data_IF_735315367966
#
_entry.id   IF_735315367966
#
_cell.length_a   1.000
_cell.length_b   1.000
_cell.length_c   1.000
_cell.angle_alpha   90.00
_cell.angle_beta   90.00
_cell.angle_gamma   90.00
#
_symmetry.space_group_name_H-M   'P 1'
#
loop_
_entity.id
_entity.type
_entity.pdbx_description
1 polymer ?
#
# COMPACT_ATOMS: atom_id res chain seq x y z
N UNK A 1 -11.50 -8.57 26.19
CA UNK A 1 -12.26 -8.39 25.61
C UNK A 1 -12.42 -7.54 24.50
N UNK A 2 -12.58 -8.34 22.95
CA UNK A 2 -12.48 -7.42 21.57
C UNK A 2 -13.75 -6.29 21.80
N UNK A 3 -13.43 -5.23 21.47
CA UNK A 3 -14.41 -4.27 21.20
C UNK A 3 -15.12 -4.31 19.74
N UNK A 4 -16.46 -4.18 20.11
CA UNK A 4 -17.38 -4.36 19.07
C UNK A 4 -18.36 -3.24 18.81
N UNK A 5 -19.11 -2.87 18.08
CA UNK A 5 -20.02 -2.14 17.91
C UNK A 5 -21.43 -2.76 16.67
N UNK A 6 -22.26 -2.29 17.12
CA UNK A 6 -23.82 -2.51 16.16
C UNK A 6 -24.44 -1.67 14.93
N UNK A 7 -24.14 -2.08 14.05
CA UNK A 7 -25.03 -1.64 13.13
C UNK A 7 -26.18 -2.36 12.96
N UNK A 8 -27.12 -0.78 12.93
CA UNK A 8 -28.39 -1.27 13.47
C UNK A 8 -29.46 -0.11 11.96
N UNK A 9 -30.40 -0.96 11.08
CA UNK A 9 -30.93 -0.45 10.07
C UNK A 9 -32.57 -0.58 10.21
N UNK A 10 -32.98 0.16 10.27
CA UNK A 10 -34.89 -0.31 10.69
C UNK A 10 -35.77 0.64 9.88
N UNK A 11 -36.53 -0.41 8.87
CA UNK A 11 -37.57 0.42 7.91
C UNK A 11 -38.87 0.97 8.90
N UNK A 12 -38.67 2.21 8.29
CA UNK A 12 -39.42 3.18 9.00
C UNK A 12 -41.02 3.17 9.39
N UNK A 13 -42.13 1.84 8.46
CA UNK A 13 -43.06 1.63 8.36
C UNK A 13 -43.32 0.34 9.02
N UNK A 14 -42.37 -0.71 8.79
CA UNK A 14 -42.72 -2.21 9.25
C UNK A 14 -41.97 -1.75 10.68
N UNK A 15 -41.15 -1.16 11.14
CA UNK A 15 -39.94 -1.20 12.32
C UNK A 15 -39.01 -2.90 12.57
N UNK A 16 -39.38 -3.51 11.07
CA UNK A 16 -38.68 -4.56 10.59
C UNK A 16 -37.08 -3.86 10.96
N UNK A 17 -35.69 -4.61 11.57
CA UNK A 17 -34.79 -4.05 12.03
C UNK A 17 -33.91 -5.19 11.20
N UNK A 18 -33.08 -4.32 10.78
CA UNK A 18 -31.35 -5.15 10.74
C UNK A 18 -30.62 -4.92 11.31
N UNK A 19 -29.11 -5.86 12.05
CA UNK A 19 -28.49 -5.42 12.87
C UNK A 19 -27.31 -6.57 12.71
N UNK A 20 -26.06 -6.24 13.06
CA UNK A 20 -25.04 -6.44 12.72
C UNK A 20 -23.87 -6.18 13.79
N UNK A 21 -23.52 -7.03 14.35
CA UNK A 21 -21.98 -6.80 15.27
C UNK A 21 -20.87 -6.77 13.94
N UNK A 22 -20.23 -5.73 14.33
CA UNK A 22 -18.76 -5.13 13.62
C UNK A 22 -17.48 -5.18 14.37
N UNK A 23 -16.83 -5.11 13.68
CA UNK A 23 -15.24 -5.42 14.48
C UNK A 23 -14.66 -3.78 14.07
N UNK A 24 -14.99 -2.67 13.72
CA UNK A 24 -14.91 -1.39 13.33
C UNK A 24 -16.01 -0.38 12.73
N UNK A 25 -15.77 1.05 12.83
CA UNK A 25 -16.75 1.44 11.98
C UNK A 25 -16.22 2.18 11.04
N UNK A 26 -15.47 1.79 9.70
CA UNK A 26 -14.84 2.01 8.40
C UNK A 26 -15.86 2.56 7.60
N UNK A 27 -15.29 3.24 6.37
CA UNK A 27 -16.28 3.35 5.51
C UNK A 27 -16.92 1.90 4.56
N UNK A 28 -15.90 1.34 4.12
CA UNK A 28 -16.09 -0.22 3.83
C UNK A 28 -16.70 -1.01 4.75
N UNK A 29 -16.52 -1.32 5.80
CA UNK A 29 -17.50 -1.37 6.85
C UNK A 29 -19.36 -1.17 6.54
N UNK A 30 -19.32 0.24 6.70
CA UNK A 30 -20.58 0.82 6.71
C UNK A 30 -20.98 0.60 5.51
N UNK A 31 -20.54 0.65 4.23
CA UNK A 31 -20.94 0.18 3.04
C UNK A 31 -21.64 -1.73 2.66
N UNK A 32 -20.70 -2.09 3.35
CA UNK A 32 -21.18 -3.69 3.50
C UNK A 32 -22.13 -3.77 4.47
N UNK A 33 -22.55 -3.19 5.22
CA UNK A 33 -23.79 -3.36 6.32
C UNK A 33 -24.88 -2.69 5.31
N UNK A 34 -24.86 -2.14 4.64
CA UNK A 34 -26.19 -1.29 3.96
C UNK A 34 -26.43 -2.27 2.96
N UNK A 35 -25.51 -3.28 2.42
CA UNK A 35 -25.74 -3.96 1.01
C UNK A 35 -25.98 -5.09 1.73
N UNK A 36 -25.74 -5.23 2.59
CA UNK A 36 -25.90 -6.97 3.47
C UNK A 36 -27.61 -7.21 4.47
N UNK A 37 -27.84 -5.56 4.63
CA UNK A 37 -29.37 -5.14 5.04
C UNK A 37 -29.93 -4.81 3.69
N UNK A 38 -29.88 -4.47 3.14
CA UNK A 38 -30.43 -4.23 1.32
C UNK A 38 -31.17 -6.01 1.06
N UNK A 39 -29.98 -6.78 1.04
CA UNK A 39 -30.21 -8.55 0.64
C UNK A 39 -31.10 -8.88 1.52
N UNK A 40 -30.88 -8.41 3.19
CA UNK A 40 -31.98 -8.56 3.86
C UNK A 40 -33.34 -8.99 4.03
N UNK A 41 -33.29 -7.16 3.67
CA UNK A 41 -35.01 -7.23 3.45
C UNK A 41 -35.34 -7.52 1.94
N UNK A 42 -34.49 -8.15 1.53
CA UNK A 42 -34.61 -8.60 -0.55
C UNK A 42 -35.27 -7.35 -1.24
N UNK A 43 -34.53 -6.15 -1.12
CA UNK A 43 -35.23 -4.49 -1.37
C UNK A 43 -34.33 -3.44 -0.56
N UNK A 44 -34.73 -2.60 -1.85
CA UNK A 44 -33.63 -1.33 -1.20
C UNK A 44 -34.76 -0.43 -0.77
N UNK A 45 -34.73 0.40 0.44
CA UNK A 45 -35.80 1.30 0.28
C UNK A 45 -35.41 2.95 -0.60
N UNK A 46 -36.17 3.52 -0.58
CA UNK A 46 -36.60 5.06 -1.68
C UNK A 46 -35.96 5.79 -0.55
N UNK A 47 -35.50 5.40 0.50
CA UNK A 47 -34.58 7.01 1.23
C UNK A 47 -34.64 6.48 2.46
N UNK A 48 -32.77 6.72 2.94
CA UNK A 48 -32.02 6.04 4.35
C UNK A 48 -31.92 7.10 4.85
N UNK A 49 -32.23 7.45 6.43
CA UNK A 49 -32.16 8.87 7.09
C UNK A 49 -31.05 8.05 7.54
N UNK A 50 -30.24 9.01 7.82
CA UNK A 50 -28.41 8.63 8.21
C UNK A 50 -28.56 9.50 9.52
N UNK A 51 -27.63 9.36 11.03
CA UNK A 51 -27.37 10.33 11.73
C UNK A 51 -25.73 10.60 11.22
N UNK A 52 -25.27 11.47 11.72
CA UNK A 52 -23.99 12.24 11.56
C UNK A 52 -22.99 10.89 11.42
N UNK A 53 -22.97 10.34 11.16
CA UNK A 53 -21.70 9.32 11.17
C UNK A 53 -20.71 10.11 10.28
N UNK A 54 -19.08 9.96 10.94
CA UNK A 54 -18.65 10.40 9.89
C UNK A 54 -17.93 9.79 8.23
N UNK A 55 -18.71 8.46 8.65
CA UNK A 55 -18.85 7.27 7.61
C UNK A 55 -19.99 7.68 6.39
N UNK A 56 -20.71 8.08 6.90
CA UNK A 56 -21.92 8.39 5.77
C UNK A 56 -21.49 10.05 5.60
N UNK A 57 -21.73 11.01 6.52
CA UNK A 57 -21.21 12.59 6.41
C UNK A 57 -20.59 13.02 6.73
N UNK A 58 -19.46 13.81 6.02
CA UNK A 58 -18.24 14.27 6.10
C UNK A 58 -18.73 15.59 6.68
N UNK A 59 -19.13 16.38 6.10
CA UNK A 59 -19.86 17.94 6.98
C UNK A 59 -21.16 17.90 6.95
N UNK A 60 -21.64 17.91 8.66
CA UNK A 60 -23.38 17.82 8.57
C UNK A 60 -23.37 19.37 9.16
N UNK A 61 -24.35 19.17 8.09
CA UNK A 61 -25.08 20.92 8.76
C UNK A 61 -26.35 21.18 8.26
N UNK A 62 -27.30 22.04 8.37
CA UNK A 62 -28.65 22.57 8.42
C UNK A 62 -29.04 22.03 6.60
N UNK A 63 -28.34 22.69 6.02
CA UNK A 63 -29.04 23.31 4.57
C UNK A 63 -28.15 22.39 3.76
N UNK A 64 -26.80 22.05 3.44
CA UNK A 64 -25.92 21.24 2.66
C UNK A 64 -25.10 20.32 3.18
N UNK A 65 -25.90 19.60 4.07
CA UNK A 65 -24.50 18.34 4.11
C UNK A 65 -24.16 17.62 2.89
N UNK A 66 -22.48 17.64 3.04
CA UNK A 66 -22.07 17.04 2.45
C UNK A 66 -21.75 15.16 3.01
N UNK A 67 -22.11 14.39 1.77
CA UNK A 67 -22.30 13.27 1.49
C UNK A 67 -20.92 12.79 1.29
N UNK A 68 -20.42 11.61 2.09
CA UNK A 68 -19.39 11.11 1.76
C UNK A 68 -19.06 10.66 0.70
N UNK A 69 -18.39 10.29 -0.28
CA UNK A 69 -18.08 10.58 -1.85
C UNK A 69 -18.68 8.69 -1.62
N UNK A 70 -17.81 7.62 -1.16
CA UNK A 70 -17.83 6.52 -1.30
C UNK A 70 -19.50 5.98 -0.52
N UNK A 71 -20.22 6.89 0.13
CA UNK A 71 -21.65 6.89 0.32
C UNK A 71 -22.76 7.25 -0.72
N UNK A 72 -22.23 8.41 -1.65
CA UNK A 72 -23.07 8.70 -1.88
C UNK A 72 -22.93 7.56 -3.34
N UNK A 73 -21.45 7.06 -4.18
CA UNK A 73 -21.43 6.51 -4.61
C UNK A 73 -22.46 5.08 -4.91
N UNK A 74 -22.31 4.54 -3.34
CA UNK A 74 -23.52 3.24 -2.89
C UNK A 74 -24.96 3.42 -3.25
N UNK A 75 -25.41 4.80 -3.14
CA UNK A 75 -26.48 5.48 -3.23
C UNK A 75 -27.03 5.64 -4.74
N UNK A 76 -26.08 5.73 -5.24
CA UNK A 76 -26.44 6.12 -6.76
C UNK A 76 -26.56 4.47 -7.23
N UNK A 77 -25.57 3.62 -6.91
CA UNK A 77 -25.70 2.61 -7.47
C UNK A 77 -26.76 1.78 -7.07
N UNK A 78 -27.58 1.39 -6.00
CA UNK A 78 -28.78 0.91 -5.75
C UNK A 78 -30.18 2.25 -5.58
N UNK A 79 -29.91 2.95 -5.89
CA UNK A 79 -31.10 4.22 -6.30
C UNK A 79 -31.97 4.51 -4.92
N UNK A 80 -31.23 4.63 -3.92
CA UNK A 80 -31.69 5.01 -3.11
C UNK A 80 -31.24 6.60 -2.44
N UNK A 81 -32.44 8.00 -2.38
CA UNK A 81 -31.62 8.84 -1.19
C UNK A 81 -31.43 8.65 -0.22
N UNK A 82 -30.20 9.61 0.27
CA UNK A 82 -29.47 9.85 1.96
C UNK A 82 -30.54 11.15 2.25
N UNK A 83 -30.68 10.88 3.40
CA UNK A 83 -31.55 12.07 4.29
C UNK A 83 -30.82 12.09 5.72
N UNK A 84 -29.76 13.12 5.40
CA UNK A 84 -28.93 13.83 6.83
C UNK A 84 -30.04 14.00 7.71
N UNK A 85 -29.90 13.34 8.98
CA UNK A 85 -30.69 13.95 10.03
C UNK A 85 -29.73 15.53 10.15
N UNK A 86 -30.97 16.73 10.24
CA UNK A 86 -30.54 17.52 10.79
C UNK A 86 -29.59 18.15 12.29
N UNK A 87 -28.41 18.77 12.39
CA UNK A 87 -28.21 18.70 13.96
C UNK A 87 -29.27 19.63 14.59
N UNK A 88 -29.65 18.81 15.78
CA UNK A 88 -30.10 19.35 17.01
C UNK A 88 -31.40 19.37 16.61
N UNK A 89 -31.88 18.01 15.90
CA UNK A 89 -33.21 17.69 15.63
C UNK A 89 -33.34 16.24 16.14
N UNK A 90 -33.33 16.02 17.40
CA UNK A 90 -33.93 14.65 18.29
C UNK A 90 -34.78 13.52 17.73
N UNK A 91 -35.96 14.47 17.20
CA UNK A 91 -36.93 13.95 16.60
C UNK A 91 -37.12 12.61 15.18
N UNK A 92 -35.97 13.37 14.72
CA UNK A 92 -36.10 12.04 13.36
C UNK A 92 -35.08 11.20 14.01
N UNK A 93 -33.98 11.12 15.09
CA UNK A 93 -33.11 10.19 15.66
C UNK A 93 -34.34 8.99 16.40
N UNK A 94 -35.29 9.09 16.44
CA UNK A 94 -36.05 8.51 17.94
C UNK A 94 -36.07 7.04 17.57
N UNK A 95 -36.19 6.52 15.80
CA UNK A 95 -36.30 4.89 15.88
C UNK A 95 -34.66 4.30 15.88
N UNK A 96 -34.25 4.64 15.13
CA UNK A 96 -32.68 4.20 15.63
C UNK A 96 -32.10 3.98 16.57
N UNK A 97 -32.23 5.06 18.14
CA UNK A 97 -31.98 5.07 19.14
C UNK A 97 -32.52 3.79 19.67
N UNK A 98 -33.77 3.78 19.65
CA UNK A 98 -34.58 2.67 20.40
C UNK A 98 -34.42 1.83 19.82
N UNK A 99 -33.90 1.16 18.71
CA UNK A 99 -33.53 -0.01 17.99
C UNK A 99 -32.15 -0.35 18.86
N UNK A 100 -31.45 0.74 18.88
CA UNK A 100 -30.40 0.39 19.28
C UNK A 100 -30.41 -0.07 20.96
N UNK A 101 -31.16 1.03 21.74
CA UNK A 101 -31.80 0.82 23.13
C UNK A 101 -32.26 -0.84 23.19
N UNK A 102 -32.81 -1.29 22.26
CA UNK A 102 -33.76 -2.52 22.41
C UNK A 102 -33.05 -3.64 22.40
N UNK A 103 -31.81 -3.71 21.38
CA UNK A 103 -30.46 -4.57 20.97
C UNK A 103 -30.32 -4.63 22.11
N UNK A 104 -29.69 -3.43 22.75
CA UNK A 104 -28.66 -3.66 23.70
C UNK A 104 -29.21 -4.04 25.70
N UNK A 105 -30.84 -4.28 25.51
CA UNK A 105 -31.73 -4.44 26.28
C UNK A 105 -32.00 -5.70 26.72
N UNK A 106 -32.03 -6.47 25.48
CA UNK A 106 -33.18 -7.78 25.50
C UNK A 106 -32.18 -8.81 24.62
N UNK A 107 -31.66 -8.48 23.60
CA UNK A 107 -30.57 -9.33 23.14
C UNK A 107 -29.20 -9.78 23.49
N UNK A 108 -28.31 -8.08 24.08
CA UNK A 108 -27.21 -8.49 24.81
C UNK A 108 -27.02 -9.18 26.33
N UNK A 109 -28.05 -9.26 27.16
CA UNK A 109 -27.66 -9.70 28.48
C UNK A 109 -27.55 -11.44 28.27
N UNK A 110 -26.58 -11.57 29.54
CA UNK A 110 -26.69 -13.10 29.82
C UNK A 110 -26.45 -14.04 28.51
N UNK A 111 -26.12 -13.45 27.49
CA UNK A 111 -25.37 -14.16 26.05
C UNK A 111 -24.24 -14.19 26.23
N UNK A 112 -23.57 -15.57 25.83
CA UNK A 112 -21.61 -15.78 25.66
C UNK A 112 -21.90 -16.41 23.86
N UNK A 113 -20.71 -15.92 23.23
CA UNK A 113 -20.88 -15.49 21.94
C UNK A 113 -19.21 -15.94 22.01
N UNK A 114 -19.19 -17.46 21.06
CA UNK A 114 -17.82 -17.98 20.92
C UNK A 114 -17.19 -17.15 19.42
N UNK A 115 -17.49 -16.72 18.70
CA UNK A 115 -16.70 -15.71 17.67
C UNK A 115 -17.78 -14.53 17.06
N UNK A 116 -17.46 -13.44 16.57
CA UNK A 116 -18.29 -12.44 15.64
C UNK A 116 -19.16 -13.28 14.81
N UNK A 117 -18.80 -14.32 13.98
CA UNK A 117 -20.00 -15.30 12.88
C UNK A 117 -21.04 -15.86 14.20
N UNK A 118 -20.49 -16.45 15.18
CA UNK A 118 -21.73 -16.71 16.09
C UNK A 118 -22.66 -16.17 16.54
N UNK A 119 -21.84 -14.30 17.25
CA UNK A 119 -22.84 -13.56 17.82
C UNK A 119 -23.86 -12.92 16.20
N UNK A 120 -23.53 -12.84 15.56
CA UNK A 120 -24.12 -12.53 14.21
C UNK A 120 -24.97 -13.71 14.04
N UNK A 121 -24.86 -14.39 13.65
CA UNK A 121 -26.15 -15.97 13.65
C UNK A 121 -26.99 -15.59 14.99
N UNK A 122 -27.10 -15.86 16.33
CA UNK A 122 -27.65 -15.84 17.14
C UNK A 122 -28.82 -14.64 17.42
N UNK A 123 -27.75 -13.03 16.83
CA UNK A 123 -28.27 -11.85 16.60
C UNK A 123 -29.79 -11.90 15.59
N UNK A 124 -29.52 -12.46 14.26
CA UNK A 124 -30.42 -12.82 13.34
C UNK A 124 -31.47 -13.56 13.80
N UNK A 125 -31.30 -14.63 14.50
CA UNK A 125 -32.14 -15.54 15.11
C UNK A 125 -32.87 -14.74 15.96
N UNK A 126 -32.58 -14.37 17.13
CA UNK A 126 -33.13 -13.45 17.71
C UNK A 126 -34.18 -12.16 17.13
N UNK A 127 -33.59 -11.29 16.18
CA UNK A 127 -34.26 -10.43 15.55
C UNK A 127 -35.71 -11.08 14.60
N UNK A 128 -35.39 -12.65 14.11
CA UNK A 128 -36.91 -13.26 13.35
C UNK A 128 -37.82 -13.99 14.48
N UNK A 129 -37.24 -13.95 15.41
CA UNK A 129 -38.09 -15.12 16.55
C UNK A 129 -39.08 -13.95 17.29
N UNK A 130 -37.86 -13.18 18.25
CA UNK A 130 -38.63 -11.84 19.27
C UNK A 130 -38.48 -10.91 18.87
N UNK A 131 -37.58 -10.29 18.41
CA UNK A 131 -37.60 -8.59 18.08
C UNK A 131 -38.77 -8.21 16.96
N UNK A 132 -38.96 -9.36 15.99
CA UNK A 132 -39.89 -9.48 15.08
C UNK A 132 -41.14 -9.83 14.76
N UNK A 133 -41.32 -10.61 15.85
CA UNK A 133 -42.82 -10.84 16.84
C UNK A 133 -43.42 -10.29 18.06
N UNK A 134 -42.62 -9.80 18.41
CA UNK A 134 -43.33 -8.38 19.64
C UNK A 134 -44.02 -8.12 18.88
N UNK A 135 -45.14 -7.03 20.21
CA UNK A 135 -46.17 -6.39 20.17
C UNK A 135 -45.06 -5.02 19.63
N UNK A 136 -45.24 -4.28 18.72
CA UNK A 136 -44.13 -3.10 18.86
C UNK A 136 -45.16 -1.96 19.50
N UNK A 137 -44.24 -1.20 20.32
CA UNK A 137 -45.06 -0.20 21.24
C UNK A 137 -45.78 0.95 20.67
N UNK A 138 -45.28 1.34 18.97
CA UNK A 138 -46.00 2.45 18.59
C UNK A 138 -46.81 2.05 18.06
N UNK A 139 -46.46 0.92 16.41
CA UNK A 139 -47.44 0.61 15.76
C UNK A 139 -48.63 -0.44 16.44
N UNK A 140 -48.08 -0.96 17.84
CA UNK A 140 -49.48 -1.76 18.23
C UNK A 140 -49.11 -3.05 17.34
N UNK A 141 -48.30 -3.29 16.98
CA UNK A 141 -48.78 -4.89 15.81
C UNK A 141 -46.72 -5.24 15.52
N UNK A 142 -47.11 -6.51 15.46
CA UNK A 142 -45.93 -7.67 14.74
C UNK A 142 -44.97 -6.55 14.13
N UNK A 143 -43.59 -6.15 14.02
CA UNK A 143 -42.67 -5.82 12.96
C UNK A 143 -42.60 -6.75 11.55
N UNK A 144 -42.14 -8.19 11.48
CA UNK A 144 -42.66 -8.89 11.01
C UNK A 144 -43.88 -9.03 10.07
N UNK A 145 -45.12 -9.08 10.70
CA UNK A 145 -46.56 -8.45 9.72
C UNK A 145 -46.60 -7.80 9.13
N UNK A 146 -46.18 -6.87 9.61
CA UNK A 146 -45.81 -5.58 8.70
C UNK A 146 -44.97 -5.63 7.12
N UNK A 147 -44.17 -5.95 8.18
CA UNK A 147 -42.85 -6.01 6.19
C UNK A 147 -43.20 -7.33 5.57
N UNK A 148 -44.26 -8.14 6.08
CA UNK A 148 -44.66 -8.69 4.74
C UNK A 148 -45.32 -7.93 3.87
N UNK A 149 -46.31 -7.13 4.41
CA UNK A 149 -46.87 -6.03 3.24
C UNK A 149 -45.99 -5.00 2.97
N UNK A 150 -45.00 -4.33 3.68
CA UNK A 150 -43.97 -3.51 3.29
C UNK A 150 -42.98 -3.86 2.43
N UNK A 151 -42.95 -5.12 1.81
CA UNK A 151 -41.57 -5.90 0.85
C UNK A 151 -41.81 -5.25 -0.12
N UNK A 152 -43.04 -5.32 -0.49
CA UNK A 152 -43.96 -5.49 -2.05
C UNK A 152 -43.25 -3.79 -2.65
N UNK A 153 -43.01 -2.68 -1.55
CA UNK A 153 -43.03 -1.67 -2.12
C UNK A 153 -41.52 -1.42 -2.33
N UNK A 154 -40.45 -1.91 -1.95
CA UNK A 154 -39.27 -1.90 -1.50
C UNK A 154 -38.82 -1.84 -2.95
N UNK A 155 -38.10 -1.11 -3.65
CA UNK A 155 -36.87 -1.36 -4.67
C UNK A 155 -36.48 -2.21 -4.99
N UNK A 156 -36.42 -3.38 -5.93
CA UNK A 156 -36.04 -4.51 -6.26
C UNK A 156 -34.61 -4.08 -6.41
N UNK A 157 -33.94 -5.33 -5.61
CA UNK A 157 -32.09 -5.16 -5.61
C UNK A 157 -31.09 -5.47 -7.14
N UNK A 158 -30.86 -4.90 -7.55
CA UNK A 158 -29.78 -4.58 -9.07
C UNK A 158 -29.62 -6.16 -9.11
N UNK A 159 -29.65 -6.42 -10.19
CA UNK A 159 -29.28 -7.92 -10.91
C UNK A 159 -27.60 -8.38 -10.81
N UNK A 160 -27.13 -6.95 -10.96
CA UNK A 160 -25.46 -6.78 -10.42
C UNK A 160 -25.18 -5.68 -9.54
N UNK A 161 -24.88 -6.12 -8.64
CA UNK A 161 -25.10 -5.69 -6.97
C UNK A 161 -24.00 -4.49 -7.02
N UNK A 162 -23.81 -3.22 -7.16
CA UNK A 162 -23.06 -2.02 -6.92
C UNK A 162 -21.34 -2.33 -6.39
N UNK A 163 -20.77 -2.19 -7.64
CA UNK A 163 -19.44 -2.27 -6.71
C UNK A 163 -19.29 -1.29 -5.54
N UNK A 164 -18.78 -1.80 -3.92
CA UNK A 164 -17.75 -0.67 -2.87
C UNK A 164 -16.84 -0.36 -3.26
N UNK A 165 -16.84 1.09 -3.01
CA UNK A 165 -15.32 1.79 -3.30
C UNK A 165 -15.39 2.66 -2.13
N UNK A 166 -14.14 2.39 -1.54
CA UNK A 166 -13.83 3.45 -0.55
C UNK A 166 -12.97 5.04 -1.57
N UNK A 167 -13.63 5.84 -1.15
CA UNK A 167 -13.04 7.10 -1.43
C UNK A 167 -12.40 7.87 -0.52
N UNK A 168 -11.13 8.29 -0.49
CA UNK A 168 -10.46 9.03 0.64
C UNK A 168 -9.27 10.06 -0.36
N UNK A 169 -8.60 10.92 0.23
CA UNK A 169 -7.85 11.50 0.07
C UNK A 169 -7.08 11.06 0.65
N UNK A 170 -5.30 11.56 -0.69
CA UNK A 170 -4.13 10.70 0.53
C UNK A 170 -3.15 12.21 -0.70
N UNK A 171 -2.02 12.26 0.14
CA UNK A 171 -1.00 13.35 -0.57
C UNK A 171 -0.25 11.98 -0.84
N UNK A 172 0.43 13.04 -2.08
CA UNK A 172 2.03 12.13 -3.31
C UNK A 172 3.22 12.44 -2.07
N UNK A 173 3.79 11.37 -1.95
CA UNK A 173 5.24 11.78 -0.95
C UNK A 173 6.13 11.94 -2.31
N UNK A 174 7.14 12.64 -1.41
CA UNK A 174 8.75 12.88 -2.00
C UNK A 174 9.06 11.14 -2.90
N UNK A 175 8.67 10.22 -2.67
CA UNK A 175 9.12 8.82 -3.53
C UNK A 175 8.07 8.40 -4.28
N UNK A 176 7.36 9.70 -4.73
CA UNK A 176 6.17 9.11 -5.79
C UNK A 176 5.22 8.48 -5.18
N UNK A 177 5.06 7.85 -4.29
CA UNK A 177 3.91 7.04 -3.65
C UNK A 177 2.96 7.86 -2.67
N UNK A 178 1.51 7.26 -2.82
CA UNK A 178 0.82 7.21 -2.17
C UNK A 178 0.31 6.12 -1.19
N UNK A 179 0.18 6.65 0.17
CA UNK A 179 -0.34 5.38 1.28
C UNK A 179 -1.81 5.35 1.51
N UNK A 180 -1.80 3.71 1.35
CA UNK A 180 -3.16 3.43 1.81
C UNK A 180 -3.23 2.16 2.48
N UNK A 181 -4.18 1.59 3.42
CA UNK A 181 -3.99 1.03 4.30
C UNK A 181 -2.87 0.49 4.25
N UNK A 182 -1.87 0.69 4.56
CA UNK A 182 -0.26 0.72 4.67
C UNK A 182 0.60 -0.09 3.30
N UNK A 183 -0.24 -0.26 2.41
CA UNK A 183 -0.24 -0.29 1.27
C UNK A 183 0.80 1.18 0.17
N UNK A 184 1.47 1.08 -0.10
CA UNK A 184 2.44 1.95 -1.54
C UNK A 184 2.02 1.99 -2.56
N UNK A 185 1.34 2.82 -3.31
CA UNK A 185 0.98 2.89 -4.85
C UNK A 185 1.67 4.20 -5.38
N UNK A 186 2.35 3.92 -6.31
CA UNK A 186 3.10 4.75 -6.96
C UNK A 186 2.28 5.82 -7.59
N UNK A 187 2.43 7.14 -7.81
CA UNK A 187 1.74 8.16 -8.18
C UNK A 187 2.47 8.97 -9.20
N UNK A 188 2.28 9.83 -10.68
CA UNK A 188 3.59 10.14 -11.55
C UNK A 188 4.22 11.15 -10.92
N UNK A 189 5.54 11.23 -10.80
CA UNK A 189 6.65 12.46 -10.05
C UNK A 189 5.93 14.13 -10.38
N UNK A 190 5.47 13.92 -11.52
CA UNK A 190 4.44 15.58 -11.49
C UNK A 190 3.78 16.29 -10.73
N UNK A 191 3.29 15.36 -9.94
CA UNK A 191 2.30 15.01 -8.90
C UNK A 191 2.66 15.34 -7.35
N UNK A 192 4.17 15.11 -7.26
CA UNK A 192 4.76 14.28 -5.60
C UNK A 192 4.61 16.38 -5.33
N UNK A 193 3.93 16.17 -3.55
CA UNK A 193 3.11 17.02 -3.12
C UNK A 193 1.54 17.46 -3.05
N UNK A 194 1.06 17.15 -4.40
CA UNK A 194 0.12 17.70 -4.84
C UNK A 194 -1.17 16.22 -3.43
N UNK A 195 -2.48 16.67 -3.52
CA UNK A 195 -3.35 15.57 -2.76
C UNK A 195 -4.06 15.12 -4.00
N UNK A 196 -4.44 13.96 -3.87
CA UNK A 196 -5.22 13.29 -5.14
C UNK A 196 -6.28 12.52 -4.46
N UNK A 197 -7.06 12.38 -5.03
CA UNK A 197 -8.40 11.60 -4.80
C UNK A 197 -8.29 9.93 -5.18
N UNK A 198 -8.29 9.21 -3.86
CA UNK A 198 -8.06 7.40 -4.01
C UNK A 198 -9.29 6.90 -4.05
N UNK A 199 -9.77 6.20 -5.11
CA UNK A 199 -10.84 5.25 -5.09
C UNK A 199 -10.27 3.83 -5.08
N UNK A 200 -10.67 3.21 -4.00
CA UNK A 200 -10.47 1.84 -3.56
C UNK A 200 -11.42 0.77 -3.58
N UNK A 201 -11.61 0.07 -4.25
CA UNK A 201 -12.30 -1.48 -4.59
C UNK A 201 -11.80 -2.37 -3.82
N UNK A 202 -12.32 -3.86 -4.01
CA UNK A 202 -11.58 -5.05 -3.00
C UNK A 202 -10.39 -5.32 -4.23
N UNK A 203 -10.31 -5.21 -5.40
CA UNK A 203 -9.12 -5.37 -6.37
C UNK A 203 -8.30 -4.67 -6.64
N UNK A 204 -9.16 -3.51 -7.11
CA UNK A 204 -8.12 -2.30 -7.37
C UNK A 204 -8.21 -0.86 -6.66
N UNK A 205 -6.76 -0.41 -6.88
CA UNK A 205 -6.62 1.21 -6.27
C UNK A 205 -6.60 2.21 -7.52
N UNK A 206 -7.26 3.23 -7.67
CA UNK A 206 -7.18 4.62 -8.59
C UNK A 206 -6.73 5.48 -8.19
N UNK A 207 -5.97 6.59 -8.65
CA UNK A 207 -5.88 7.51 -8.02
C UNK A 207 -6.36 8.55 -9.08
N UNK A 208 -6.86 9.71 -8.64
CA UNK A 208 -7.30 10.82 -9.55
C UNK A 208 -7.31 11.94 -9.04
N UNK A 209 -6.71 12.95 -9.99
CA UNK A 209 -6.57 14.84 -9.78
C UNK A 209 -7.66 15.15 -9.99
N UNK A 210 -8.72 15.41 -9.45
CA UNK A 210 -9.97 15.91 -9.73
C UNK A 210 -10.50 14.72 -10.13
N UNK A 211 -11.31 15.10 -11.59
CA UNK A 211 -11.96 13.89 -12.13
C UNK A 211 -10.68 13.02 -13.27
N UNK A 212 -9.75 13.13 -13.27
CA UNK A 212 -9.15 12.39 -14.51
C UNK A 212 -8.46 11.41 -13.45
N UNK A 213 -8.12 10.62 -14.50
CA UNK A 213 -7.70 8.89 -13.57
C UNK A 213 -5.89 9.18 -14.08
N UNK A 214 -5.37 9.10 -12.96
CA UNK A 214 -3.85 9.64 -13.04
C UNK A 214 -2.89 8.51 -13.02
N UNK A 215 -3.42 7.29 -12.01
CA UNK A 215 -3.24 6.12 -11.86
C UNK A 215 -3.80 4.96 -11.54
N UNK A 216 -3.36 3.43 -12.28
CA UNK A 216 -4.09 2.64 -11.68
C UNK A 216 -3.75 0.97 -10.90
N UNK A 217 -3.99 0.47 -9.89
CA UNK A 217 -2.96 -0.02 -9.66
C UNK A 217 -3.86 -1.65 -9.33
N UNK A 218 -3.29 -2.78 -9.16
CA UNK A 218 -4.16 -3.82 -7.91
C UNK A 218 -4.12 -3.87 -6.75
N UNK A 219 -5.05 -4.12 -6.07
CA UNK A 219 -5.44 -3.59 -4.78
C UNK A 219 -3.97 -4.65 -3.74
N UNK A 220 -3.28 -3.63 -2.85
CA UNK A 220 -2.72 -4.75 -1.86
C UNK A 220 -3.36 -4.84 -0.53
N UNK A 221 -2.60 -6.16 -0.46
CA UNK A 221 -3.53 -6.31 1.23
C UNK A 221 -2.45 -6.85 2.43
N UNK A 222 -1.38 -6.82 1.45
CA UNK A 222 -0.06 -7.07 2.78
C UNK A 222 0.77 -5.96 2.90
N UNK A 223 0.38 -5.35 4.27
CA UNK A 223 1.43 -4.25 4.62
C UNK A 223 2.64 -4.21 4.59
N UNK A 224 2.86 -2.78 3.97
CA UNK A 224 4.58 -2.88 3.29
C UNK A 224 4.71 -3.01 2.10
N UNK A 225 3.78 -3.39 1.15
CA UNK A 225 4.17 -3.72 -0.19
C UNK A 225 3.89 -2.98 -0.75
N UNK A 226 4.52 -2.56 -1.85
CA UNK A 226 4.70 -1.51 -2.93
C UNK A 226 4.31 -1.96 -4.52
N UNK A 227 3.47 -0.95 -5.44
CA UNK A 227 3.10 -1.16 -6.25
C UNK A 227 3.67 0.12 -6.82
N UNK A 228 4.52 -0.03 -7.56
CA UNK A 228 5.42 0.61 -8.26
C UNK A 228 5.41 0.89 -9.55
N UNK A 229 5.14 1.76 -10.84
CA UNK A 229 5.05 1.56 -11.75
C UNK A 229 6.11 2.72 -12.45
N UNK A 230 6.88 2.01 -13.04
CA UNK A 230 8.22 2.85 -13.76
C UNK A 230 8.77 4.21 -13.98
N UNK A 231 7.52 4.98 -15.07
CA UNK A 231 6.84 5.68 -15.83
C UNK A 231 7.05 6.95 -14.49
N UNK A 232 5.96 6.68 -13.25
CA UNK A 232 5.93 7.24 -12.11
C UNK A 232 7.27 7.97 -11.47
N UNK A 233 7.79 6.74 -11.94
CA UNK A 233 9.66 7.27 -11.28
C UNK A 233 10.15 9.19 -11.72
N UNK A 234 11.10 10.08 -10.60
CA UNK A 234 11.48 10.77 -11.80
C UNK A 234 12.34 10.24 -12.64
N UNK A 235 13.20 11.06 -13.44
CA UNK A 235 14.18 10.73 -14.85
C UNK A 235 14.95 10.21 -14.35
N UNK A 236 15.58 10.44 -12.76
CA UNK A 236 16.94 10.05 -12.51
C UNK A 236 16.73 8.96 -11.65
N UNK A 237 15.78 8.13 -11.05
CA UNK A 237 15.67 7.18 -10.66
C UNK A 237 14.99 5.91 -11.54
N UNK A 238 14.71 6.66 -12.69
CA UNK A 238 13.90 5.71 -13.43
C UNK A 238 15.55 5.00 -14.54
N UNK A 239 16.26 5.99 -14.81
CA UNK A 239 17.81 5.75 -15.45
C UNK A 239 18.63 4.53 -14.00
N UNK A 240 18.21 5.78 -12.79
CA UNK A 240 19.09 3.81 -11.82
C UNK A 240 18.53 3.01 -11.88
N UNK A 241 17.16 2.33 -12.04
CA UNK A 241 16.67 1.48 -12.28
C UNK A 241 17.30 1.01 -13.25
N UNK A 242 17.60 1.70 -14.58
CA UNK A 242 17.86 0.96 -15.94
C UNK A 242 19.57 0.13 -15.99
N UNK A 243 19.89 0.54 -14.97
CA UNK A 243 21.63 1.11 -15.08
C UNK A 243 21.32 -0.58 -14.02
N UNK A 244 20.93 -1.63 -14.28
CA UNK A 244 21.49 -2.82 -13.60
C UNK A 244 22.62 -3.49 -13.47
N UNK A 245 22.79 -4.27 -12.86
CA UNK A 245 24.55 -5.01 -12.85
C UNK A 245 25.19 -5.50 -14.10
N UNK A 246 23.87 -6.00 -14.87
CA UNK A 246 23.91 -6.57 -16.05
C UNK A 246 23.98 -5.33 -17.01
N UNK A 247 23.56 -4.55 -17.32
CA UNK A 247 23.84 -3.08 -17.78
C UNK A 247 25.29 -3.02 -17.42
N UNK A 248 25.37 -2.86 -16.56
CA UNK A 248 26.70 -2.07 -15.81
C UNK A 248 28.07 -3.35 -16.81
N UNK A 249 27.92 -4.02 -16.63
CA UNK A 249 28.95 -5.56 -17.57
C UNK A 249 29.16 -5.07 -18.94
N UNK A 250 27.88 -4.99 -19.49
CA UNK A 250 27.70 -4.95 -20.65
C UNK A 250 28.18 -3.77 -21.07
N UNK A 251 27.92 -2.00 -20.71
CA UNK A 251 28.85 -1.18 -20.94
C UNK A 251 30.26 -1.20 -20.52
N UNK A 252 30.49 -1.92 -19.47
CA UNK A 252 31.90 -1.75 -19.02
C UNK A 252 32.99 -2.71 -20.40
N UNK A 253 32.20 -3.79 -20.47
CA UNK A 253 32.27 -4.43 -21.60
C UNK A 253 32.84 -3.52 -23.45
N UNK A 254 31.90 -2.47 -23.84
CA UNK A 254 31.70 -1.89 -24.59
C UNK A 254 33.17 -0.74 -24.53
N UNK A 255 33.68 -0.19 -23.28
CA UNK A 255 34.57 0.57 -23.07
C UNK A 255 35.82 -0.12 -23.07
N UNK A 256 35.96 -1.66 -22.58
CA UNK A 256 37.20 -2.66 -22.81
C UNK A 256 37.62 -3.48 -22.13
N UNK A 257 38.24 -3.77 -22.16
CA UNK A 257 38.20 -5.48 -21.19
C UNK A 257 38.80 -4.99 -19.64
N UNK A 258 39.64 -4.08 -19.27
CA UNK A 258 40.21 -3.79 -17.98
C UNK A 258 38.91 -2.80 -17.38
N UNK A 259 38.39 -2.54 -17.99
CA UNK A 259 36.92 -1.71 -17.33
C UNK A 259 36.81 -2.58 -17.08
N UNK A 260 35.71 -3.76 -17.72
CA UNK A 260 34.99 -5.22 -17.74
C UNK A 260 35.58 -5.63 -16.36
N UNK A 261 36.94 -6.18 -16.32
CA UNK A 261 37.64 -6.62 -15.42
C UNK A 261 37.52 -6.00 -13.71
N UNK A 262 37.51 -4.50 -13.84
CA UNK A 262 37.21 -3.50 -13.01
C UNK A 262 35.73 -3.90 -12.18
N UNK A 263 34.51 -3.88 -13.35
CA UNK A 263 33.32 -3.88 -12.73
C UNK A 263 33.32 -5.29 -11.99
N UNK A 264 33.71 -6.57 -12.65
CA UNK A 264 33.28 -7.97 -12.57
C UNK A 264 33.92 -7.49 -10.78
N UNK A 265 34.97 -7.12 -10.49
CA UNK A 265 35.69 -7.16 -9.41
C UNK A 265 35.23 -6.21 -8.15
N UNK A 266 34.66 -5.30 -8.57
CA UNK A 266 33.30 -4.35 -7.95
C UNK A 266 32.21 -5.31 -7.25
N UNK A 267 31.48 -6.63 -8.35
CA UNK A 267 30.35 -7.09 -7.97
C UNK A 267 31.31 -8.41 -7.06
N UNK A 268 32.15 -8.36 -7.07
CA UNK A 268 32.21 -9.30 -6.70
C UNK A 268 33.31 -9.48 -4.78
N UNK A 269 32.89 -8.25 -4.70
CA UNK A 269 33.12 -8.09 -3.00
C UNK A 269 31.69 -8.99 -2.60
N UNK A 270 32.35 -9.19 -1.38
CA UNK A 270 31.84 -10.19 -0.37
C UNK A 270 30.41 -9.17 0.62
N UNK A 271 31.18 -7.79 0.66
CA UNK A 271 31.04 -7.25 1.68
C UNK A 271 29.69 -5.59 0.88
N UNK A 272 30.01 -5.74 0.32
CA UNK A 272 29.54 -4.44 -0.72
C UNK A 272 28.85 -4.70 -2.19
N UNK A 273 27.86 -4.43 -2.01
CA UNK A 273 26.81 -4.68 -3.74
C UNK A 273 27.85 -3.55 -4.84
N UNK A 274 28.76 -2.66 -4.75
CA UNK A 274 29.07 -1.88 -4.94
C UNK A 274 28.20 -1.28 -6.46
N UNK A 275 27.12 -1.01 -6.57
CA UNK A 275 26.17 -0.34 -8.23
C UNK A 275 26.44 0.45 -8.10
N UNK A 276 26.34 1.46 -7.16
CA UNK A 276 26.93 2.94 -7.44
C UNK A 276 28.69 3.46 -7.57
N UNK A 277 29.19 2.28 -7.53
CA UNK A 277 30.76 2.82 -7.66
C UNK A 277 30.69 2.08 -8.87
N UNK A 278 30.60 1.08 -9.49
CA UNK A 278 30.53 0.69 -11.01
C UNK A 278 29.45 2.05 -12.05
N UNK A 279 28.45 2.19 -11.43
CA UNK A 279 27.79 3.07 -12.52
C UNK A 279 28.63 4.39 -12.25
N UNK A 280 29.19 4.59 -11.54
CA UNK A 280 30.03 5.95 -11.23
C UNK A 280 31.09 6.10 -12.12
N UNK A 281 31.55 4.73 -12.23
CA UNK A 281 32.79 4.73 -13.00
C UNK A 281 32.81 4.88 -14.69
N UNK A 282 31.68 3.77 -14.83
CA UNK A 282 31.20 4.42 -16.13
C UNK A 282 30.47 5.87 -16.55
N UNK A 283 30.20 6.42 -15.99
CA UNK A 283 29.84 7.88 -16.07
C UNK A 283 30.86 8.88 -16.26
N UNK A 284 32.17 8.11 -15.94
CA UNK A 284 33.23 8.88 -16.17
C UNK A 284 33.37 9.31 -17.90
N UNK A 285 33.23 8.18 -18.36
CA UNK A 285 33.15 7.97 -19.76
C UNK A 285 32.79 9.35 -21.08
N UNK A 286 31.94 9.67 -20.13
CA UNK A 286 31.50 10.98 -20.41
C UNK A 286 32.10 12.44 -20.44
N UNK A 287 32.83 12.26 -19.52
CA UNK A 287 34.30 13.53 -18.89
C UNK A 287 35.45 12.96 -20.17
N UNK A 288 35.78 11.92 -19.66
CA UNK A 288 37.17 11.78 -20.22
C UNK A 288 37.68 10.61 -21.62
N UNK A 289 36.53 10.22 -22.20
CA UNK A 289 36.21 9.27 -23.42
C UNK A 289 36.84 7.75 -22.76
N UNK A 290 36.20 6.82 -23.76
CA UNK A 290 36.59 5.24 -23.60
C UNK A 290 38.19 5.05 -23.70
N UNK A 291 38.77 5.65 -24.32
CA UNK A 291 40.53 5.18 -23.98
C UNK A 291 40.88 5.56 -22.97
N UNK A 292 40.39 6.66 -22.41
CA UNK A 292 41.28 7.13 -21.29
C UNK A 292 40.74 6.03 -19.86
N UNK A 293 39.23 6.18 -19.61
CA UNK A 293 38.74 5.25 -18.92
C UNK A 293 39.41 4.54 -18.93
N UNK A 294 39.55 3.30 -20.06
CA UNK A 294 40.31 1.85 -19.77
C UNK A 294 41.49 1.75 -19.63
N UNK A 295 42.62 2.82 -19.86
CA UNK A 295 43.76 3.02 -19.46
C UNK A 295 43.78 3.10 -18.32
N UNK A 296 42.86 3.94 -17.34
CA UNK A 296 42.83 3.69 -16.02
C UNK A 296 42.48 3.17 -15.06
N UNK A 297 41.80 1.89 -15.89
CA UNK A 297 40.95 0.85 -14.98
C UNK A 297 42.49 -0.11 -15.00
N UNK A 298 42.67 -0.12 -16.41
CA UNK A 298 44.30 -0.94 -16.25
C UNK A 298 44.79 -0.89 -15.59
N UNK A 299 45.44 0.17 -15.22
CA UNK A 299 46.35 0.87 -14.11
C UNK A 299 45.47 0.70 -12.95
N UNK A 300 44.46 0.90 -12.28
CA UNK A 300 43.83 0.73 -11.45
C UNK A 300 44.01 -0.87 -10.79
N UNK A 301 43.89 -1.60 -11.87
CA UNK A 301 43.99 -2.94 -11.72
C UNK A 301 45.36 -3.72 -11.19
N UNK A 302 46.41 -3.04 -11.90
CA UNK A 302 47.83 -3.01 -11.88
C UNK A 302 48.44 -3.51 -10.37
N UNK A 303 47.40 -2.40 -9.60
CA UNK A 303 47.52 -1.74 -8.33
C UNK A 303 46.44 -2.61 -7.04
N UNK A 304 45.83 -3.72 -7.57
CA UNK A 304 44.64 -4.01 -6.91
C UNK A 304 44.01 -3.73 -6.22
N UNK A 305 43.39 -2.20 -7.42
CA UNK A 305 42.83 -1.04 -6.14
C UNK A 305 41.07 -0.88 -7.55
N UNK A 306 40.38 -1.23 -7.34
CA UNK A 306 39.79 -1.43 -8.68
C UNK A 306 37.87 -0.68 -7.95
N UNK A 307 38.67 0.82 -7.29
CA UNK A 307 37.73 1.37 -6.62
C UNK A 307 37.50 2.63 -6.93
N UNK A 308 36.45 3.01 -7.55
CA UNK A 308 35.72 4.35 -8.26
C UNK A 308 36.69 5.64 -7.47
N UNK A 309 37.05 6.17 -6.39
CA UNK A 309 37.83 6.74 -6.07
C UNK A 309 39.44 6.48 -6.22
N UNK A 310 39.97 5.79 -6.58
CA UNK A 310 41.16 5.36 -7.03
C UNK A 310 41.36 5.60 -8.64
N UNK A 311 39.95 5.14 -9.23
CA UNK A 311 40.12 5.29 -10.82
C UNK A 311 40.22 7.29 -10.99
N UNK A 312 39.25 7.64 -10.29
CA UNK A 312 38.84 9.25 -10.66
C UNK A 312 40.09 9.80 -10.13
N UNK A 313 40.96 9.47 -9.20
CA UNK A 313 42.20 9.62 -8.91
C UNK A 313 43.60 10.13 -9.91
N UNK A 314 43.36 8.28 -10.55
CA UNK A 314 44.38 8.03 -11.89
C UNK A 314 43.49 9.15 -12.80
N UNK A 315 42.62 9.50 -13.51
CA UNK A 315 41.70 10.01 -14.37
C UNK A 315 42.09 11.58 -14.35
N UNK A 316 42.39 12.89 -12.86
CA UNK A 316 42.05 13.59 -12.38
C UNK A 316 43.72 13.96 -12.54
N UNK A 317 44.56 12.75 -11.87
CA UNK A 317 46.35 13.31 -12.24
C UNK A 317 46.64 13.10 -13.55
N UNK A 318 46.31 12.57 -14.56
CA UNK A 318 46.23 12.32 -15.70
C UNK A 318 47.53 11.14 -15.95
N UNK A 319 47.53 9.89 -14.84
CA UNK A 319 47.93 8.69 -14.40
C UNK A 319 47.87 8.08 -15.48
N UNK A 320 46.76 8.06 -16.25
CA UNK A 320 46.15 6.96 -17.29
C UNK A 320 47.00 7.14 -18.47
N UNK A 321 47.86 8.09 -18.34
CA UNK A 321 48.92 8.78 -19.84
C UNK A 321 50.54 7.91 -19.61
N UNK A 322 50.45 8.11 -18.89
CA UNK A 322 51.92 7.85 -18.39
C UNK A 322 52.60 6.45 -18.46
N UNK A 323 53.66 5.96 -19.06
CA UNK A 323 54.01 4.51 -19.24
C UNK A 323 53.41 3.59 -18.14
N UNK A 324 53.04 2.20 -18.38
CA UNK A 324 53.00 1.07 -17.38
C UNK A 324 53.98 1.08 -16.53
N UNK A 325 53.59 1.19 -15.36
CA UNK A 325 54.71 0.58 -14.34
C UNK A 325 55.47 -0.81 -14.56
N UNK A 326 56.88 -0.50 -15.10
CA UNK A 326 57.29 -1.59 -15.74
C UNK A 326 57.30 -2.49 -14.34
N UNK A 327 56.82 -4.00 -14.32
CA UNK A 327 56.79 -5.00 -13.46
C UNK A 327 58.65 -4.62 -12.84
N UNK A 328 58.36 -4.62 -11.27
CA UNK A 328 59.44 -5.18 -10.94
C UNK A 328 60.30 -6.20 -11.53
N UNK A 329 61.04 -6.38 -12.39
CA UNK A 329 61.73 -7.98 -12.48
C UNK A 329 61.66 -8.57 -10.99
N UNK A 330 61.38 -9.62 -10.92
CA UNK A 330 61.66 -10.81 -9.80
C UNK A 330 63.19 -10.05 -9.41
N UNK A 331 63.45 -9.35 -8.39
CA UNK A 331 64.55 -9.62 -7.66
C UNK A 331 65.45 -11.18 -7.49
N UNK A 332 66.15 -11.33 -8.45
CA UNK A 332 66.86 -12.54 -8.28
C UNK A 332 67.74 -12.28 -7.37
N UNK A 333 66.99 -12.84 -6.09
CA UNK A 333 67.70 -12.42 -4.46
C UNK A 333 69.11 -13.12 -4.54
N UNK A 334 70.33 -12.79 -4.53
CA UNK A 334 71.57 -13.23 -4.39
C UNK A 334 71.60 -14.54 -3.59
N UNK A 335 72.41 -15.58 -4.32
CA UNK A 335 72.50 -16.44 -3.34
C UNK A 335 73.03 -16.84 -1.95
N UNK A 336 73.39 -15.64 -1.66
CA UNK A 336 73.59 -15.42 -0.08
C UNK A 336 72.88 -15.15 0.49
N UNK A 337 71.27 -15.35 0.28
CA UNK A 337 70.01 -14.99 1.20
C UNK A 337 69.45 -17.10 0.94
N UNK A 338 70.09 -18.07 0.02
CA UNK A 338 69.53 -18.96 -0.02
C UNK A 338 70.26 -19.98 0.87
N UNK A 339 71.41 -19.26 1.08
CA UNK A 339 72.42 -20.64 1.81
C UNK A 339 73.18 -19.80 2.74
N UNK A 340 72.71 -20.69 4.22
CA UNK A 340 73.63 -19.92 5.26
C UNK A 340 74.54 -19.19 6.04
N UNK A 341 73.36 -17.68 6.15
CA UNK A 341 73.50 -16.95 7.20
C UNK A 341 72.90 -17.23 8.57
N UNK A 342 74.45 -17.16 9.15
CA UNK A 342 74.60 -17.54 10.26
C UNK A 342 73.81 -17.29 11.45
N UNK A 343 72.72 -16.83 11.39
CA UNK A 343 71.23 -16.58 11.85
C UNK A 343 69.62 -17.03 11.32
N UNK A 344 69.76 -17.96 9.96
CA UNK A 344 69.35 -18.71 9.58
C UNK A 344 68.47 -19.71 10.54
N UNK A 345 67.48 -20.21 11.26
CA UNK A 345 66.97 -20.97 11.69
C UNK A 345 66.15 -21.49 10.63
N UNK A 346 66.65 -23.08 11.12
CA UNK A 346 65.98 -24.20 10.09
C UNK A 346 64.92 -24.28 10.59
N UNK A 347 63.98 -23.75 9.08
CA UNK A 347 62.22 -24.25 9.05
C UNK A 347 61.37 -25.12 9.78
N UNK A 348 62.18 -26.77 9.93
CA UNK A 348 61.14 -27.65 10.42
C UNK A 348 61.46 -27.53 12.01
N UNK A 349 62.16 -26.74 13.02
CA UNK A 349 61.64 -26.36 14.08
C UNK A 349 61.00 -25.62 14.53
N UNK A 350 60.00 -24.83 13.49
CA UNK A 350 58.55 -23.59 13.44
C UNK A 350 57.46 -24.65 13.40
N UNK A 351 57.42 -25.75 12.98
CA UNK A 351 55.87 -26.31 12.73
C UNK A 351 55.64 -27.63 13.64
N UNK A 352 56.31 -27.51 15.28
CA UNK A 352 55.88 -28.64 16.16
C UNK A 352 55.43 -27.45 17.25
N UNK A 353 54.37 -27.60 17.39
CA UNK A 353 53.55 -27.30 18.49
C UNK A 353 52.13 -26.38 18.28
#
# INVERSE_FOLDING_TARGET
PVKTWFFVATLCWSRHQYAELVLDQTVATWLACHRRAFDWWGGVPARTVIDNAKCAITRACMYDPEVQRSYAELAEGYGFKIDACPPRDPQKKGIVESGVKYIKKSFAPLREFRDLADANRQLREWIMSEAGNRLHGTTRQQPLARFALERSLLAALPDVPPVLAEWTKVSVHRDCHVQFHKGLYSAPCKLVGQTLWLKATDTTVQLFREHELVAAHPRLHRPGARSTVRDHLPPEAQAWQMHDPQWCLAEAKRIGPACHAVILALFNDQVLVNLRGAQGILRLEAKVGAARLEAACQRAMSFSSPRYRTIKTILDKGLDQLAEPVQPDLIDVADTYARGGRFCRDLPSMMSH
#
